data_IF_941910527307
#
_entry.id   IF_941910527307
#
_cell.length_a   1.000
_cell.length_b   1.000
_cell.length_c   1.000
_cell.angle_alpha   90.00
_cell.angle_beta   90.00
_cell.angle_gamma   90.00
#
_symmetry.space_group_name_H-M   'P 1'
#
loop_
_entity.id
_entity.type
_entity.pdbx_description
1 polymer ?
#
# COMPACT_ATOMS: atom_id res chain seq x y z
N UNK A 1 -4.68 -10.12 -33.23
CA UNK A 1 -4.40 -8.81 -31.83
C UNK A 1 -4.96 -9.57 -30.60
N UNK A 2 -3.72 -10.02 -29.92
CA UNK A 2 -3.82 -10.21 -28.37
C UNK A 2 -4.80 -9.17 -27.58
N UNK A 3 -5.93 -9.80 -27.87
CA UNK A 3 -6.57 -8.47 -26.13
C UNK A 3 -5.64 -8.63 -24.52
N UNK A 4 -5.00 -8.07 -24.67
CA UNK A 4 -4.41 -7.60 -23.43
C UNK A 4 -4.91 -7.83 -22.08
N UNK A 5 -5.07 -9.16 -21.57
CA UNK A 5 -6.12 -9.35 -20.33
C UNK A 5 -6.40 -8.42 -19.60
N UNK A 6 -6.87 -7.22 -19.16
CA UNK A 6 -7.15 -6.08 -17.89
C UNK A 6 -6.76 -6.48 -16.85
N UNK A 7 -5.75 -6.42 -16.01
CA UNK A 7 -5.11 -6.80 -14.71
C UNK A 7 -5.95 -5.41 -13.80
N UNK A 8 -6.26 -6.17 -12.50
CA UNK A 8 -6.80 -5.85 -11.70
C UNK A 8 -6.82 -5.96 -10.25
N UNK A 9 -7.14 -5.31 -9.30
CA UNK A 9 -6.72 -5.20 -8.26
C UNK A 9 -7.69 -4.71 -7.04
N UNK A 10 -8.05 -5.22 -5.33
CA UNK A 10 -9.46 -4.63 -5.15
C UNK A 10 -8.39 -4.56 -3.35
N UNK A 11 -9.53 -3.66 -3.11
CA UNK A 11 -8.73 -2.65 -1.81
C UNK A 11 -10.09 -3.04 -0.37
N UNK A 12 -9.50 -3.76 0.67
CA UNK A 12 -10.50 -4.34 1.59
C UNK A 12 -10.59 -3.61 3.25
N UNK A 13 -11.37 -3.22 3.65
CA UNK A 13 -10.97 -2.55 5.19
C UNK A 13 -11.49 -3.43 5.87
N UNK A 14 -10.90 -3.75 6.89
CA UNK A 14 -11.11 -4.52 7.96
C UNK A 14 -12.24 -4.73 8.69
N UNK A 15 -13.19 -5.61 9.24
CA UNK A 15 -14.73 -5.60 9.37
C UNK A 15 -14.72 -4.84 11.18
N UNK A 16 -15.42 -3.91 11.14
CA UNK A 16 -15.77 -3.18 12.29
C UNK A 16 -16.87 -3.57 13.34
N UNK A 17 -17.52 -4.81 12.56
CA UNK A 17 -18.27 -5.30 13.25
C UNK A 17 -18.56 -6.76 13.07
N UNK A 18 -19.29 -7.63 14.40
CA UNK A 18 -19.63 -8.86 14.35
C UNK A 18 -19.99 -9.48 12.65
N UNK A 19 -21.19 -8.75 12.33
CA UNK A 19 -21.48 -9.57 10.66
C UNK A 19 -21.09 -8.68 9.28
N UNK A 20 -19.75 -8.05 10.08
CA UNK A 20 -18.97 -7.93 8.38
C UNK A 20 -17.94 -8.69 9.08
N UNK A 21 -17.38 -9.33 10.17
CA UNK A 21 -16.29 -10.21 10.19
C UNK A 21 -16.94 -11.77 9.61
N UNK A 22 -18.21 -11.96 9.55
CA UNK A 22 -18.88 -13.01 9.33
C UNK A 22 -18.99 -13.40 8.15
N UNK A 23 -19.36 -12.36 7.59
CA UNK A 23 -19.26 -12.14 5.64
C UNK A 23 -18.17 -11.95 5.18
N UNK A 24 -16.83 -11.19 5.50
CA UNK A 24 -16.03 -10.95 4.91
C UNK A 24 -15.28 -12.17 4.10
N UNK A 25 -15.20 -13.52 5.13
CA UNK A 25 -14.68 -15.02 4.39
C UNK A 25 -15.10 -14.89 2.73
N UNK A 26 -16.09 -15.13 2.49
CA UNK A 26 -16.81 -14.94 1.50
C UNK A 26 -17.14 -14.26 0.39
N UNK A 27 -16.62 -12.60 0.91
CA UNK A 27 -16.64 -11.92 -0.43
C UNK A 27 -14.91 -11.99 -0.56
N UNK A 28 -13.88 -12.58 0.63
CA UNK A 28 -12.49 -12.29 -0.22
C UNK A 28 -12.87 -13.84 -1.27
N UNK A 29 -13.81 -14.74 -1.06
CA UNK A 29 -13.37 -16.00 -1.89
C UNK A 29 -14.37 -15.31 -2.81
N UNK A 30 -15.25 -14.39 -2.93
CA UNK A 30 -15.68 -13.95 -4.47
C UNK A 30 -14.98 -12.89 -5.04
N UNK A 31 -14.00 -11.98 -5.01
CA UNK A 31 -13.07 -11.33 -5.04
C UNK A 31 -12.23 -12.26 -5.81
N UNK A 32 -11.56 -13.19 -4.58
CA UNK A 32 -10.15 -14.16 -4.97
C UNK A 32 -10.29 -15.11 -6.71
N UNK A 33 -11.68 -15.08 -6.92
CA UNK A 33 -12.40 -15.59 -8.27
C UNK A 33 -12.17 -15.46 -9.21
N UNK A 34 -12.05 -13.92 -9.39
CA UNK A 34 -12.11 -13.04 -10.54
C UNK A 34 -10.58 -13.50 -11.08
N UNK A 35 -9.53 -13.78 -9.65
CA UNK A 35 -7.90 -13.94 -10.43
C UNK A 35 -7.34 -12.28 -10.09
N UNK A 36 -8.08 -12.04 -9.34
CA UNK A 36 -6.95 -10.47 -9.59
C UNK A 36 -5.82 -10.32 -8.71
N UNK A 37 -5.01 -9.31 -9.47
CA UNK A 37 -3.53 -9.17 -9.42
C UNK A 37 -2.97 -8.92 -8.01
N UNK A 38 -3.43 -8.83 -7.08
CA UNK A 38 -3.34 -8.46 -5.51
C UNK A 38 -4.50 -8.11 -4.58
N UNK A 39 -5.11 -8.55 -3.56
CA UNK A 39 -5.95 -7.81 -2.59
C UNK A 39 -5.29 -7.05 -1.35
N UNK A 40 -5.18 -5.44 -1.80
CA UNK A 40 -5.02 -4.86 -0.47
C UNK A 40 -5.61 -4.81 1.09
N UNK A 41 -5.42 -4.89 1.92
CA UNK A 41 -5.94 -4.52 3.18
C UNK A 41 -5.62 -3.57 3.95
N UNK A 42 -6.66 -2.27 3.91
CA UNK A 42 -6.26 -1.11 4.95
C UNK A 42 -5.73 -1.40 6.30
N UNK A 43 -5.10 -0.29 6.85
CA UNK A 43 -4.48 0.13 7.99
C UNK A 43 -4.73 1.10 8.29
N UNK A 44 -5.98 0.97 9.75
CA UNK A 44 -6.71 2.43 10.84
C UNK A 44 -5.74 3.26 11.12
N UNK A 45 -5.91 4.43 10.93
CA UNK A 45 -5.14 5.32 11.72
C UNK A 45 -4.97 5.41 12.78
N UNK A 46 -3.89 5.13 13.93
CA UNK A 46 -3.71 5.23 15.31
C UNK A 46 -3.37 3.82 15.48
N UNK A 47 -3.39 2.49 14.75
CA UNK A 47 -3.20 1.37 15.33
C UNK A 47 -4.09 0.19 15.69
N UNK A 48 -5.95 1.40 15.62
CA UNK A 48 -6.72 0.27 16.25
C UNK A 48 -6.98 -0.38 15.76
N UNK A 49 -6.46 -1.10 14.80
CA UNK A 49 -7.05 -1.98 13.77
C UNK A 49 -5.85 -3.46 13.42
N UNK A 50 -4.77 -3.19 13.83
CA UNK A 50 -3.96 -3.93 13.83
C UNK A 50 -3.94 -5.63 13.51
N UNK A 51 -4.87 -5.98 14.65
CA UNK A 51 -5.40 -7.18 14.58
C UNK A 51 -5.83 -8.04 13.42
N UNK A 52 -7.01 -7.08 13.23
CA UNK A 52 -8.15 -6.74 12.10
C UNK A 52 -7.40 -6.97 10.42
N UNK A 53 -6.39 -6.62 10.52
CA UNK A 53 -6.21 -6.18 9.12
C UNK A 53 -4.97 -7.53 9.17
N UNK A 54 -4.07 -7.83 10.10
CA UNK A 54 -3.25 -9.09 10.37
C UNK A 54 -4.52 -10.53 10.22
N UNK A 55 -5.91 -10.68 10.59
CA UNK A 55 -6.13 -11.52 10.19
C UNK A 55 -6.92 -11.59 9.10
N UNK A 56 -7.14 -10.60 8.09
CA UNK A 56 -7.80 -10.79 7.11
C UNK A 56 -6.75 -11.44 5.86
N UNK A 57 -5.63 -10.53 6.32
CA UNK A 57 -4.12 -10.65 5.52
C UNK A 57 -4.09 -12.31 5.44
N UNK A 58 -4.04 -12.77 6.70
CA UNK A 58 -3.80 -14.16 6.95
C UNK A 58 -5.26 -14.83 6.23
N UNK A 59 -6.41 -15.13 6.11
CA UNK A 59 -7.02 -15.36 5.50
C UNK A 59 -6.63 -15.63 4.25
N UNK A 60 -6.26 -13.91 3.35
CA UNK A 60 -6.41 -14.20 1.55
C UNK A 60 -4.79 -15.33 1.62
N UNK A 61 -4.18 -15.22 2.37
CA UNK A 61 -2.76 -15.57 2.20
C UNK A 61 -3.17 -17.63 2.43
N UNK A 62 -3.94 -17.93 3.17
CA UNK A 62 -4.29 -19.29 3.92
C UNK A 62 -5.11 -20.20 3.10
N UNK A 63 -6.44 -19.00 2.12
CA UNK A 63 -7.25 -19.98 1.61
C UNK A 63 -7.33 -19.31 0.11
N UNK A 64 -6.32 -18.70 -0.36
CA UNK A 64 -6.70 -18.14 -1.98
C UNK A 64 -5.12 -18.42 -2.47
N UNK A 65 -4.73 -17.87 -3.83
CA UNK A 65 -3.83 -17.77 -4.44
C UNK A 65 -3.61 -16.75 -4.59
N UNK A 66 -4.22 -15.90 -4.30
CA UNK A 66 -4.30 -14.06 -4.37
C UNK A 66 -3.35 -13.67 -3.44
N UNK A 67 -2.01 -12.65 -4.10
CA UNK A 67 -1.17 -11.75 -3.28
C UNK A 67 -1.95 -10.91 -2.64
N UNK A 68 -1.33 -10.80 -1.04
CA UNK A 68 -1.79 -9.96 -0.11
C UNK A 68 -0.66 -8.68 -0.23
N UNK A 69 -1.40 -7.33 -0.03
CA UNK A 69 -0.86 -6.62 -0.01
C UNK A 69 -1.39 -5.78 1.60
N UNK A 70 -0.44 -5.50 2.47
CA UNK A 70 -0.37 -4.72 3.58
C UNK A 70 -0.37 -3.22 3.38
N UNK A 71 -1.40 -2.32 4.03
CA UNK A 71 -0.74 -0.82 4.12
C UNK A 71 -0.41 -0.80 5.62
N UNK A 72 0.65 0.24 5.50
CA UNK A 72 0.90 0.54 6.32
C UNK A 72 1.32 2.38 6.64
N UNK A 73 1.25 2.71 7.86
CA UNK A 73 1.17 4.19 7.95
C UNK A 73 2.39 4.66 8.72
N UNK A 74 3.27 5.86 8.25
CA UNK A 74 3.91 6.68 9.39
C UNK A 74 3.72 7.45 10.63
N UNK A 75 2.28 7.86 10.29
CA UNK A 75 1.95 8.11 11.67
C UNK A 75 1.45 7.68 12.91
N UNK A 76 1.61 8.11 14.35
CA UNK A 76 0.96 7.55 15.05
C UNK A 76 1.79 6.29 15.84
N UNK A 77 2.94 5.68 15.02
CA UNK A 77 3.77 4.46 15.81
C UNK A 77 5.41 5.18 15.82
N UNK A 78 5.82 4.69 16.89
CA UNK A 78 7.29 4.26 17.12
C UNK A 78 7.94 2.85 15.96
N UNK A 79 9.58 3.71 15.87
CA UNK A 79 10.52 2.92 15.17
C UNK A 79 10.21 1.49 15.44
N UNK A 80 10.32 1.50 16.71
CA UNK A 80 10.29 0.01 17.37
C UNK A 80 8.77 -1.11 17.22
N UNK A 81 7.60 0.02 16.97
CA UNK A 81 6.66 -0.29 16.54
C UNK A 81 6.04 -0.74 15.38
N UNK A 82 7.09 0.17 14.37
CA UNK A 82 6.29 -0.18 12.88
C UNK A 82 7.58 -1.59 12.55
N UNK A 83 8.68 -1.46 13.21
CA UNK A 83 9.36 -2.44 12.93
C UNK A 83 8.93 -4.09 13.10
N UNK A 84 8.39 -4.19 14.55
CA UNK A 84 7.72 -5.10 14.94
C UNK A 84 6.48 -5.86 14.15
N UNK A 85 5.83 -4.87 13.81
CA UNK A 85 4.87 -4.62 12.38
C UNK A 85 4.97 -5.29 11.03
N UNK A 86 6.16 -4.67 10.60
CA UNK A 86 6.27 -4.91 9.23
C UNK A 86 6.59 -6.40 9.45
N UNK A 87 7.77 -7.08 10.37
CA UNK A 87 8.15 -8.25 10.56
C UNK A 87 7.29 -9.13 10.97
N UNK A 88 5.98 -8.66 11.27
CA UNK A 88 5.06 -9.99 11.63
C UNK A 88 4.48 -9.67 9.90
N UNK A 89 4.23 -8.93 9.92
CA UNK A 89 3.82 -9.05 8.05
C UNK A 89 4.58 -9.96 7.64
N UNK A 90 5.83 -9.70 7.85
CA UNK A 90 6.71 -10.66 6.54
C UNK A 90 6.93 -11.97 7.05
N UNK A 91 6.83 -12.10 8.19
CA UNK A 91 6.20 -13.72 9.15
C UNK A 91 4.87 -14.57 8.92
N UNK A 92 3.71 -13.47 8.35
CA UNK A 92 2.82 -14.25 7.94
C UNK A 92 2.96 -14.31 6.44
N UNK A 93 3.71 -14.20 5.46
CA UNK A 93 3.77 -14.30 4.28
C UNK A 93 2.99 -13.36 3.17
N UNK A 94 3.18 -11.84 3.89
CA UNK A 94 3.12 -10.93 3.28
C UNK A 94 4.38 -10.30 2.60
N UNK A 95 4.02 -9.84 1.29
CA UNK A 95 4.99 -9.60 0.34
C UNK A 95 4.73 -8.52 -0.49
N UNK A 96 4.09 -7.98 -0.36
CA UNK A 96 3.54 -6.56 -0.50
C UNK A 96 2.92 -5.81 0.78
N UNK A 97 3.36 -4.19 0.48
CA UNK A 97 3.47 -3.44 1.10
C UNK A 97 2.92 -2.03 0.34
N UNK A 98 2.12 -1.03 0.97
CA UNK A 98 1.38 0.17 0.53
C UNK A 98 2.03 0.87 1.68
N UNK A 99 2.95 1.55 1.44
CA UNK A 99 3.50 2.82 2.42
C UNK A 99 2.59 4.12 2.31
N UNK A 100 1.87 4.38 3.19
CA UNK A 100 1.59 5.88 3.05
C UNK A 100 1.80 6.93 4.43
N UNK A 101 1.92 8.16 4.43
CA UNK A 101 2.05 8.93 5.68
C UNK A 101 0.81 7.99 6.28
N UNK A 102 -0.51 8.30 6.44
CA UNK A 102 -1.50 7.95 6.86
C UNK A 102 -1.99 9.77 7.56
N UNK A 103 -3.34 9.79 7.86
CA UNK A 103 -3.71 10.81 8.46
C UNK A 103 -3.54 11.01 10.01
N UNK A 104 -3.27 12.56 10.44
CA UNK A 104 -3.00 12.45 11.77
C UNK A 104 -4.25 12.04 12.62
N UNK A 105 -4.03 11.95 13.99
CA UNK A 105 -4.99 11.20 14.74
C UNK A 105 -6.14 12.80 14.79
N UNK A 106 -6.98 12.38 15.56
CA UNK A 106 -8.59 13.29 15.47
C UNK A 106 -8.36 13.79 16.68
N UNK A 107 -7.44 13.31 17.62
CA UNK A 107 -7.59 14.35 19.19
C UNK A 107 -6.20 14.38 19.46
N UNK A 108 -5.55 14.91 18.72
CA UNK A 108 -3.39 15.62 19.20
C UNK A 108 -3.99 16.91 19.94
N UNK A 109 -3.39 16.64 20.75
CA UNK A 109 -2.77 18.45 21.87
C UNK A 109 -2.36 18.92 21.15
N UNK A 110 -2.22 20.50 21.43
CA UNK A 110 -1.96 21.48 20.42
C UNK A 110 -0.56 21.61 20.80
N UNK A 111 0.32 21.31 20.00
CA UNK A 111 1.91 21.32 20.06
C UNK A 111 2.93 20.03 19.96
N UNK A 112 1.48 18.62 19.95
CA UNK A 112 2.27 17.36 19.54
C UNK A 112 1.95 17.72 18.18
N UNK A 113 2.70 17.47 16.96
CA UNK A 113 2.76 16.93 15.84
C UNK A 113 1.85 15.55 15.31
N UNK A 114 2.20 14.58 16.73
CA UNK A 114 1.34 13.18 16.08
C UNK A 114 2.26 12.56 15.23
N UNK A 115 3.35 12.60 15.00
CA UNK A 115 4.36 12.55 14.17
C UNK A 115 5.62 11.29 14.85
N UNK A 116 5.09 10.04 15.18
CA UNK A 116 5.85 9.46 15.31
C UNK A 116 7.47 9.35 14.86
N UNK A 117 8.01 8.04 15.03
CA UNK A 117 9.65 8.04 14.64
C UNK A 117 10.06 8.33 13.18
N UNK A 118 8.79 8.05 12.12
CA UNK A 118 8.87 7.79 10.88
C UNK A 118 7.95 8.95 10.21
N UNK A 119 8.67 9.93 10.00
CA UNK A 119 8.05 11.06 9.21
C UNK A 119 7.60 11.88 7.72
N UNK A 120 8.37 10.95 7.03
CA UNK A 120 7.83 9.96 5.96
C UNK A 120 7.50 9.15 4.95
N UNK A 121 6.66 8.96 4.08
CA UNK A 121 6.75 7.26 3.37
C UNK A 121 7.93 7.35 3.00
N UNK A 122 8.98 8.09 2.35
CA UNK A 122 10.73 7.29 2.13
C UNK A 122 11.19 6.69 3.35
N UNK A 123 11.25 7.22 4.47
CA UNK A 123 11.53 6.55 6.15
C UNK A 123 10.80 4.72 5.98
N UNK A 124 9.54 5.27 5.80
CA UNK A 124 8.69 3.71 5.95
C UNK A 124 8.83 3.04 4.85
N UNK A 125 9.50 3.23 3.43
CA UNK A 125 9.70 2.55 2.62
C UNK A 125 11.31 1.90 2.85
N UNK A 126 11.93 2.71 3.49
CA UNK A 126 13.42 2.37 3.68
C UNK A 126 13.55 1.34 4.79
N UNK A 127 12.67 1.46 6.24
CA UNK A 127 12.10 0.30 7.66
C UNK A 127 11.62 -1.10 6.54
N UNK A 128 11.14 -0.54 5.52
CA UNK A 128 10.18 -1.78 4.90
C UNK A 128 11.53 -2.93 4.52
N UNK A 129 12.80 -2.51 3.71
CA UNK A 129 13.61 -2.90 3.07
C UNK A 129 14.75 -3.00 4.31
N UNK A 130 14.95 -2.79 5.16
CA UNK A 130 15.73 -2.90 6.07
C UNK A 130 15.02 -3.67 6.69
N UNK A 131 14.05 -4.40 7.26
CA UNK A 131 13.11 -5.02 8.04
C UNK A 131 13.14 -6.52 7.42
N UNK A 132 12.88 -6.51 5.76
CA UNK A 132 13.24 -7.27 5.27
C UNK A 132 14.83 -8.00 4.95
N UNK A 133 15.69 -7.31 5.11
CA UNK A 133 17.30 -6.93 5.20
C UNK A 133 17.60 -8.05 6.22
N UNK A 134 16.94 -7.65 6.86
CA UNK A 134 17.46 -8.76 9.00
C UNK A 134 16.21 -9.29 9.39
N UNK A 135 15.40 -9.71 8.62
CA UNK A 135 14.65 -11.54 8.61
C UNK A 135 15.63 -12.21 7.38
N UNK A 136 15.96 -11.80 6.46
CA UNK A 136 16.45 -12.51 5.44
C UNK A 136 17.92 -12.13 5.24
N UNK A 137 18.86 -12.47 5.51
CA UNK A 137 20.02 -11.57 5.49
C UNK A 137 20.73 -11.89 4.02
N UNK A 138 20.44 -13.69 3.82
CA UNK A 138 20.97 -14.09 3.00
C UNK A 138 20.00 -15.14 2.14
N UNK A 139 20.40 -15.22 1.15
CA UNK A 139 19.42 -16.40 0.31
C UNK A 139 20.27 -17.22 0.45
N UNK A 140 19.79 -18.69 0.54
CA UNK A 140 20.41 -19.78 -0.75
C UNK A 140 20.23 -20.63 -1.51
N UNK A 141 20.63 -20.32 -2.76
CA UNK A 141 20.75 -20.93 -3.94
C UNK A 141 21.81 -22.42 -3.96
N UNK A 142 21.02 -23.51 -4.36
CA UNK A 142 21.09 -24.90 -4.59
C UNK A 142 22.19 -24.98 -6.09
N UNK A 143 22.79 -25.40 -6.10
CA UNK A 143 23.94 -25.39 -7.32
C UNK A 143 24.16 -27.11 -7.56
N UNK A 144 23.24 -27.67 -8.62
CA UNK A 144 23.10 -28.79 -8.89
C UNK A 144 24.47 -29.19 -9.23
N UNK A 145 25.62 -28.74 -9.72
CA UNK A 145 26.83 -29.04 -10.58
C UNK A 145 27.97 -28.99 -9.26
N UNK A 146 28.01 -27.79 -8.17
CA UNK A 146 28.76 -28.12 -7.26
C UNK A 146 28.48 -28.63 -6.17
N UNK A 147 29.38 -29.56 -4.94
CA UNK A 147 29.32 -30.51 -4.12
C UNK A 147 29.38 -29.27 -2.60
N UNK A 148 28.90 -27.64 -3.08
CA UNK A 148 29.16 -26.84 -2.11
C UNK A 148 27.45 -26.71 -1.72
N UNK A 149 27.30 -26.61 -0.57
CA UNK A 149 25.40 -26.74 -0.29
C UNK A 149 24.40 -25.59 -0.47
N UNK A 150 25.17 -24.67 -1.06
CA UNK A 150 24.19 -23.33 -1.20
C UNK A 150 25.65 -22.08 -1.89
N UNK A 151 24.49 -21.72 -2.69
CA UNK A 151 25.50 -20.32 -3.16
C UNK A 151 24.56 -19.19 -2.57
N UNK A 152 25.27 -17.88 -1.84
CA UNK A 152 24.42 -16.85 -1.41
C UNK A 152 23.98 -16.20 -2.10
N UNK A 153 22.24 -16.13 -2.45
CA UNK A 153 21.61 -15.52 -3.35
C UNK A 153 21.00 -14.11 -3.13
N UNK A 154 20.93 -13.22 -3.81
CA UNK A 154 19.65 -11.79 -3.46
C UNK A 154 18.73 -11.96 -3.39
N UNK A 155 18.02 -11.25 -1.92
CA UNK A 155 17.18 -12.06 -1.09
C UNK A 155 15.70 -11.84 -1.51
N UNK A 156 14.82 -12.29 -0.55
CA UNK A 156 13.39 -12.25 -0.99
C UNK A 156 13.00 -10.76 -1.17
N UNK A 157 12.57 -10.58 -2.62
CA UNK A 157 12.04 -9.00 -3.00
C UNK A 157 10.62 -8.63 -2.78
N UNK A 158 10.64 -7.82 -1.93
CA UNK A 158 9.68 -7.30 -1.27
C UNK A 158 8.34 -6.07 -2.59
N UNK A 159 7.40 -6.09 -2.84
CA UNK A 159 7.20 -4.74 -3.42
C UNK A 159 6.45 -3.93 -2.57
N UNK A 160 7.07 -2.28 -3.10
CA UNK A 160 6.65 -1.67 -1.98
C UNK A 160 5.76 -0.70 -2.90
N UNK A 161 4.48 -0.91 -2.73
CA UNK A 161 3.67 0.70 -3.80
C UNK A 161 3.77 1.87 -2.63
N UNK A 162 3.30 3.17 -3.01
CA UNK A 162 3.42 4.46 -2.36
C UNK A 162 2.36 5.06 -2.97
N UNK A 163 1.55 5.88 -2.09
CA UNK A 163 0.32 6.79 -2.96
C UNK A 163 0.92 7.72 -3.37
N UNK A 164 0.34 8.07 -4.48
CA UNK A 164 0.24 9.02 -5.81
C UNK A 164 -1.16 9.95 -5.47
N UNK A 165 -0.97 10.98 -6.23
CA UNK A 165 -1.93 12.16 -5.98
C UNK A 165 -2.48 12.98 -7.31
N UNK A 166 -3.25 12.55 -8.32
CA UNK A 166 -3.28 12.47 -9.46
C UNK A 166 -3.78 14.70 -9.55
N UNK A 167 -4.90 14.69 -8.36
CA UNK A 167 -4.98 16.17 -8.29
C UNK A 167 -4.68 16.99 -7.42
N UNK A 168 -3.37 16.19 -6.63
CA UNK A 168 -2.44 17.01 -5.66
C UNK A 168 -2.57 16.28 -4.27
N UNK A 169 -1.53 16.60 -3.27
CA UNK A 169 -2.07 16.00 -2.24
C UNK A 169 -2.85 17.69 -1.47
N UNK A 170 -3.88 17.55 -0.34
CA UNK A 170 -4.39 18.32 0.12
C UNK A 170 -3.06 19.33 0.82
N UNK A 171 -1.95 18.60 1.62
CA UNK A 171 -0.83 19.54 2.30
C UNK A 171 0.18 19.79 1.47
N UNK A 172 -0.03 19.95 -0.20
CA UNK A 172 0.63 20.15 -1.17
C UNK A 172 0.59 21.58 -1.04
N UNK A 173 1.64 22.03 -1.65
CA UNK A 173 1.85 23.85 -1.84
C UNK A 173 1.91 24.44 -3.81
N UNK A 174 2.20 22.86 -4.57
CA UNK A 174 2.23 22.39 -6.09
C UNK A 174 2.72 21.55 -6.12
N UNK A 175 2.00 21.00 -7.42
CA UNK A 175 2.21 19.60 -8.26
C UNK A 175 3.52 19.25 -8.38
N UNK A 176 4.51 19.82 -8.36
CA UNK A 176 6.05 20.11 -8.76
C UNK A 176 6.18 19.52 -7.45
N UNK A 177 5.76 19.50 -6.44
CA UNK A 177 5.76 18.87 -4.85
C UNK A 177 5.45 17.59 -4.58
N UNK A 178 4.45 17.38 -5.43
CA UNK A 178 3.85 15.77 -5.21
C UNK A 178 5.08 14.67 -5.88
N UNK A 179 5.06 15.27 -7.23
CA UNK A 179 6.15 14.78 -8.08
C UNK A 179 7.55 14.30 -7.41
N UNK A 180 8.28 15.51 -6.67
CA UNK A 180 9.23 15.35 -6.02
C UNK A 180 9.22 14.34 -5.04
N UNK A 181 7.73 14.29 -4.15
CA UNK A 181 7.57 13.19 -3.26
C UNK A 181 7.95 12.02 -3.93
N UNK A 182 7.24 11.48 -5.06
CA UNK A 182 7.41 10.41 -6.01
C UNK A 182 8.85 9.96 -5.97
N UNK A 183 9.56 11.18 -6.70
CA UNK A 183 11.09 10.87 -6.84
C UNK A 183 11.54 10.78 -5.45
N UNK A 184 11.47 11.20 -4.31
CA UNK A 184 11.85 11.01 -3.12
C UNK A 184 11.78 9.44 -2.43
N UNK A 185 10.22 8.39 -2.85
CA UNK A 185 9.95 7.72 -2.60
C UNK A 185 10.48 6.57 -3.28
N UNK A 186 10.21 6.66 -4.93
CA UNK A 186 11.30 5.96 -5.58
C UNK A 186 12.99 5.59 -5.32
N UNK A 187 13.68 7.02 -5.18
CA UNK A 187 14.87 6.98 -4.33
C UNK A 187 14.53 6.22 -3.22
N UNK A 188 14.37 6.13 -1.89
CA UNK A 188 13.81 5.41 -0.90
C UNK A 188 13.47 3.57 -1.16
N UNK A 189 13.25 3.33 -2.57
CA UNK A 189 13.07 1.97 -3.22
C UNK A 189 11.88 1.33 -3.21
N UNK A 190 10.85 2.77 -3.36
CA UNK A 190 9.55 2.11 -3.86
C UNK A 190 9.34 1.50 -4.92
N UNK A 191 8.29 1.07 -5.82
CA UNK A 191 8.68 0.22 -6.74
C UNK A 191 7.23 0.16 -7.27
N UNK A 192 6.64 1.01 -6.96
CA UNK A 192 4.60 0.71 -7.70
C UNK A 192 4.04 2.19 -6.85
N UNK A 193 3.35 2.57 -8.04
CA UNK A 193 2.36 3.63 -7.74
C UNK A 193 1.35 3.12 -7.43
N UNK A 194 0.55 3.74 -6.27
CA UNK A 194 -1.25 3.62 -6.27
C UNK A 194 -2.10 4.93 -6.52
N UNK A 195 -2.21 6.06 -7.50
CA UNK A 195 -3.25 6.79 -6.47
C UNK A 195 -4.32 6.78 -6.43
N UNK A 196 -4.64 7.73 -5.22
CA UNK A 196 -5.99 8.62 -5.15
C UNK A 196 -6.87 8.71 -6.07
N UNK A 197 -8.21 8.33 -5.50
CA UNK A 197 -9.19 8.24 -6.56
C UNK A 197 -9.36 9.66 -7.17
N UNK A 198 -9.91 9.75 -8.08
CA UNK A 198 -10.27 10.86 -9.05
C UNK A 198 -11.70 10.25 -10.19
N UNK A 199 -12.11 11.50 -10.44
CA UNK A 199 -13.56 11.48 -11.96
C UNK A 199 -12.98 11.77 -12.87
N UNK A 200 -12.23 12.07 -13.24
CA UNK A 200 -11.57 12.47 -14.69
C UNK A 200 -10.73 11.74 -15.06
N UNK A 201 -10.53 10.97 -16.49
CA UNK A 201 -9.28 9.98 -16.91
C UNK A 201 -8.52 10.68 -17.15
N UNK A 202 -9.01 12.30 -17.54
CA UNK A 202 -7.39 13.06 -18.20
C UNK A 202 -6.70 13.35 -17.27
N UNK A 203 -7.09 13.75 -15.64
CA UNK A 203 -6.35 13.96 -14.55
C UNK A 203 -5.18 12.69 -14.25
N UNK A 204 -5.43 10.96 -14.06
CA UNK A 204 -4.54 10.55 -14.16
C UNK A 204 -3.56 10.31 -15.50
N UNK A 205 -3.83 10.66 -16.55
CA UNK A 205 -2.90 10.56 -17.61
C UNK A 205 -2.29 11.71 -17.25
N UNK A 206 -2.66 12.78 -17.23
CA UNK A 206 -1.68 14.30 -17.08
C UNK A 206 -0.69 13.85 -16.29
N UNK A 207 -1.44 13.41 -14.79
CA UNK A 207 -0.38 12.91 -14.20
C UNK A 207 0.50 11.82 -14.23
N UNK A 208 0.69 10.50 -14.60
CA UNK A 208 1.00 9.96 -15.08
C UNK A 208 2.16 10.03 -16.14
N UNK A 209 1.72 10.94 -17.12
CA UNK A 209 2.57 11.48 -18.02
C UNK A 209 4.22 12.74 -17.45
N UNK A 210 3.40 13.57 -16.72
CA UNK A 210 4.18 14.06 -15.98
C UNK A 210 5.06 13.61 -15.14
N UNK A 211 4.80 12.28 -14.80
CA UNK A 211 5.20 11.75 -13.57
C UNK A 211 6.62 10.83 -13.72
N UNK A 212 6.62 10.18 -15.72
CA UNK A 212 7.22 9.64 -16.55
C UNK A 212 8.30 10.59 -17.03
N UNK A 213 7.53 11.79 -17.67
CA UNK A 213 8.73 12.79 -18.12
C UNK A 213 9.46 13.18 -17.09
N UNK A 214 9.71 13.56 -15.37
CA UNK A 214 10.33 14.13 -14.51
C UNK A 214 10.91 12.79 -13.71
N UNK A 215 10.67 11.22 -14.67
CA UNK A 215 11.59 10.23 -14.27
C UNK A 215 11.54 9.23 -13.13
N UNK A 216 10.27 9.55 -12.86
CA UNK A 216 9.40 8.31 -12.49
C UNK A 216 9.18 6.88 -13.02
N UNK A 217 9.86 6.17 -12.78
CA UNK A 217 10.18 4.43 -13.60
C UNK A 217 9.01 3.34 -13.22
N UNK A 218 8.83 3.66 -11.93
CA UNK A 218 7.66 2.64 -11.83
C UNK A 218 5.89 2.92 -12.03
N UNK A 219 5.22 1.26 -12.49
CA UNK A 219 3.88 1.62 -13.05
C UNK A 219 3.34 2.62 -11.81
N UNK A 220 2.18 3.09 -11.88
CA UNK A 220 1.57 3.85 -11.43
C UNK A 220 0.17 3.51 -11.72
N UNK A 221 -0.58 3.17 -10.48
CA UNK A 221 -1.95 2.40 -10.90
C UNK A 221 -3.18 2.97 -10.57
N UNK A 222 -4.22 3.39 -11.47
CA UNK A 222 -5.24 4.48 -11.06
C UNK A 222 -6.03 3.72 -10.05
N UNK A 223 -6.62 4.00 -9.16
CA UNK A 223 -7.49 4.00 -7.71
C UNK A 223 -9.14 4.34 -8.40
N UNK A 224 -9.62 3.46 -8.17
CA UNK A 224 -11.18 3.53 -8.85
C UNK A 224 -11.91 3.14 -7.76
N UNK A 225 -12.95 3.89 -7.45
CA UNK A 225 -14.11 4.06 -6.71
C UNK A 225 -15.18 3.86 -6.91
N UNK A 226 -15.84 2.67 -7.63
CA UNK A 226 -17.47 2.68 -8.26
C UNK A 226 -18.21 3.59 -7.17
N UNK A 227 -18.90 4.59 -7.13
CA UNK A 227 -19.78 5.13 -6.62
C UNK A 227 -21.08 4.79 -6.59
N UNK A 228 -21.36 3.54 -5.19
CA UNK A 228 -22.81 3.17 -5.31
C UNK A 228 -23.54 3.72 -4.56
N UNK A 229 -23.59 4.92 -4.07
CA UNK A 229 -24.80 5.63 -3.34
C UNK A 229 -24.29 6.77 -2.94
N UNK A 230 -25.52 8.02 -3.26
CA UNK A 230 -25.05 9.57 -3.45
C UNK A 230 -24.74 9.66 -2.04
N UNK A 231 -24.80 9.75 -1.25
CA UNK A 231 -24.52 9.42 0.39
C UNK A 231 -22.76 8.95 0.24
N UNK A 232 -22.47 8.43 -0.44
CA UNK A 232 -21.21 8.00 -0.49
C UNK A 232 -20.28 8.68 -1.18
N UNK A 233 -20.93 9.54 -2.60
CA UNK A 233 -20.53 10.26 -3.50
C UNK A 233 -19.88 11.50 -2.93
N UNK A 234 -20.69 12.09 -1.74
CA UNK A 234 -20.73 12.97 -0.95
C UNK A 234 -19.62 13.50 0.15
N UNK A 235 -19.82 12.28 1.27
CA UNK A 235 -18.60 12.05 2.03
C UNK A 235 -17.14 12.04 0.78
N UNK A 236 -16.95 11.44 -0.26
CA UNK A 236 -15.73 11.32 -0.65
C UNK A 236 -15.26 12.53 -1.23
N UNK A 237 -16.00 13.16 -2.20
CA UNK A 237 -16.21 14.74 -1.94
C UNK A 237 -15.64 15.60 -1.21
N UNK A 238 -16.33 15.45 0.21
CA UNK A 238 -15.46 16.38 1.35
C UNK A 238 -14.26 15.80 1.71
N UNK A 239 -13.72 14.77 1.61
CA UNK A 239 -12.39 14.05 1.51
C UNK A 239 -11.53 14.63 0.70
N UNK A 240 -11.77 14.13 -0.58
CA UNK A 240 -10.64 14.27 -1.32
C UNK A 240 -10.50 16.18 -1.64
N UNK A 241 -11.41 17.09 -1.40
CA UNK A 241 -11.18 18.19 -2.08
C UNK A 241 -11.58 18.54 -3.76
N UNK A 242 -12.56 17.33 -4.14
CA UNK A 242 -12.64 17.11 -5.49
C UNK A 242 -14.24 17.87 -6.03
N UNK A 243 -14.52 18.55 -7.06
CA UNK A 243 -15.21 18.89 -7.66
C UNK A 243 -16.52 17.87 -8.06
N UNK A 244 -17.63 17.90 -7.40
CA UNK A 244 -18.96 16.97 -8.62
C UNK A 244 -18.56 16.68 -10.31
N UNK A 245 -18.38 15.54 -10.29
CA UNK A 245 -18.35 14.99 -11.91
C UNK A 245 -19.77 14.96 -12.32
#
# INVERSE_FOLDING_TARGET
>A
MSCTEARFSFELYPPRTERAATALPGTIDLLAATRPDFISVTYGAGGSSRTASLDVLRYILEHTDVSAMAHLTCVGSSHEEAHRLIRDFLDAGVRRFLAVRGDPPADLPEGEDGIGDIRTTAELVQLIHRVQAERAPYGELLVPELQAQAVLEHREHVQIAVAAFPNGHPSSHSVSQDIDALLAKQAAGANLGITQLFFHAEDYLHFAQRAAEAGVTFPILPGIMPVTSPARLKRMLELSGEDLP
#
